data_IF_374879410560
#
_entry.id   IF_374879410560
#
_cell.length_a   1.000
_cell.length_b   1.000
_cell.length_c   1.000
_cell.angle_alpha   90.00
_cell.angle_beta   90.00
_cell.angle_gamma   90.00
#
_symmetry.space_group_name_H-M   'P 1'
#
loop_
_entity.id
_entity.type
_entity.pdbx_description
1 polymer ?
#
# COMPACT_ATOMS: atom_id res chain seq x y z
N UNK A 1 3.95 -12.91 0.54
CA UNK A 1 4.64 -11.93 0.96
C UNK A 1 3.97 -10.52 1.45
N UNK A 2 4.31 -10.22 2.25
CA UNK A 2 3.99 -8.87 2.52
C UNK A 2 4.12 -7.70 2.20
N UNK A 3 3.44 -6.54 1.92
CA UNK A 3 3.58 -5.74 1.22
C UNK A 3 3.35 -4.36 1.83
N UNK A 4 4.06 -3.50 2.64
CA UNK A 4 4.15 -2.23 3.45
C UNK A 4 4.04 -0.92 2.20
N UNK A 5 2.73 0.00 2.40
CA UNK A 5 2.32 0.82 1.15
C UNK A 5 1.88 2.17 1.98
N UNK A 6 2.42 2.78 1.84
CA UNK A 6 2.44 4.55 1.86
C UNK A 6 1.42 4.94 0.81
N UNK A 7 0.51 5.86 1.35
CA UNK A 7 -0.73 6.19 -0.14
C UNK A 7 -1.39 7.29 0.50
N UNK A 8 -0.55 8.53 -0.84
CA UNK A 8 -1.51 9.26 -0.74
C UNK A 8 -3.14 9.57 -0.82
N UNK A 9 -4.06 9.51 -0.32
CA UNK A 9 -5.53 9.91 -0.29
C UNK A 9 -6.26 10.98 -0.88
N UNK A 10 -5.36 12.03 -0.52
CA UNK A 10 -5.81 13.74 -1.40
C UNK A 10 -5.10 13.32 -2.22
N UNK A 11 -3.72 13.31 -3.02
CA UNK A 11 -3.29 13.00 -4.48
C UNK A 11 -4.09 12.15 -5.03
N UNK A 12 -4.24 10.78 -4.52
CA UNK A 12 -4.50 9.73 -4.96
C UNK A 12 -3.36 8.83 -5.67
N UNK A 13 -2.16 8.85 -4.87
CA UNK A 13 -0.77 8.41 -5.34
C UNK A 13 -0.14 7.75 -4.21
N UNK A 14 0.66 6.71 -4.93
CA UNK A 14 1.19 5.72 -4.02
C UNK A 14 2.61 6.51 -3.87
N UNK A 15 2.82 6.66 -2.59
CA UNK A 15 3.94 7.34 -2.06
C UNK A 15 5.18 6.17 -1.64
N UNK A 16 4.85 5.00 -1.61
CA UNK A 16 5.87 3.92 -1.23
C UNK A 16 5.68 2.72 -1.21
N UNK A 17 5.93 1.64 -1.79
CA UNK A 17 6.11 0.02 -1.34
C UNK A 17 6.85 -0.39 -0.94
N UNK A 18 6.87 -0.99 0.14
CA UNK A 18 8.08 -2.37 0.08
C UNK A 18 7.71 -3.26 0.73
N UNK A 19 8.20 -4.56 0.37
CA UNK A 19 7.98 -5.53 -0.12
C UNK A 19 8.70 -6.64 1.33
N UNK A 20 7.89 -7.53 2.19
CA UNK A 20 8.65 -8.44 2.95
C UNK A 20 8.76 -9.91 2.44
N UNK A 21 9.01 -10.80 3.35
CA UNK A 21 8.65 -12.24 3.37
C UNK A 21 7.98 -12.39 4.02
N UNK A 22 7.30 -14.06 4.04
CA UNK A 22 6.11 -13.72 5.26
C UNK A 22 6.74 -14.11 6.78
N UNK A 23 8.35 -14.68 6.62
CA UNK A 23 8.90 -15.26 7.97
C UNK A 23 8.98 -13.43 8.78
N UNK A 24 9.29 -12.52 8.08
CA UNK A 24 9.26 -11.33 8.49
C UNK A 24 7.91 -10.45 9.24
N UNK A 25 7.32 -10.79 9.29
CA UNK A 25 5.92 -10.25 9.71
C UNK A 25 5.85 -9.42 10.81
N UNK A 26 6.58 -9.74 11.65
CA UNK A 26 7.41 -8.74 13.09
C UNK A 26 7.96 -7.68 12.43
N UNK A 27 8.61 -7.59 11.47
CA UNK A 27 9.58 -6.63 10.96
C UNK A 27 8.62 -5.60 10.38
N UNK A 28 7.88 -6.48 9.12
CA UNK A 28 6.81 -5.36 8.46
C UNK A 28 5.52 -4.81 9.21
N UNK A 29 5.15 -5.53 10.39
CA UNK A 29 4.75 -5.02 11.53
C UNK A 29 5.17 -3.24 12.49
N UNK A 30 6.51 -3.75 12.72
CA UNK A 30 7.24 -2.60 13.37
C UNK A 30 7.56 -1.54 11.96
N UNK A 31 7.98 -1.74 10.59
CA UNK A 31 7.86 -0.87 9.98
C UNK A 31 6.47 0.20 9.90
N UNK A 32 5.63 -0.57 9.92
CA UNK A 32 4.18 0.14 9.45
C UNK A 32 3.91 1.04 10.83
N UNK A 33 4.14 0.97 11.78
CA UNK A 33 4.02 1.47 13.61
C UNK A 33 5.10 2.69 13.12
N UNK A 34 6.37 2.44 12.52
CA UNK A 34 7.01 3.49 13.03
C UNK A 34 6.97 4.31 11.65
N UNK A 35 6.58 3.70 10.51
CA UNK A 35 6.15 5.15 9.12
C UNK A 35 4.65 6.05 9.90
N UNK A 36 3.78 5.02 10.81
CA UNK A 36 2.58 5.87 11.25
C UNK A 36 3.04 6.92 12.35
N UNK A 37 3.84 6.73 12.99
CA UNK A 37 4.34 7.48 14.48
C UNK A 37 5.04 8.68 13.49
N UNK A 38 5.86 8.28 12.40
CA UNK A 38 6.72 9.38 11.76
C UNK A 38 5.45 10.37 11.03
N UNK A 39 4.81 10.30 10.70
CA UNK A 39 3.83 10.45 9.64
C UNK A 39 2.77 11.39 10.56
N UNK A 40 2.32 10.88 11.53
CA UNK A 40 1.66 11.25 12.80
C UNK A 40 2.13 12.67 13.45
N UNK A 41 3.55 12.85 13.37
CA UNK A 41 4.74 13.64 14.21
C UNK A 41 5.24 14.97 13.44
N UNK A 42 4.85 14.55 12.24
CA UNK A 42 4.55 15.16 10.74
C UNK A 42 3.29 15.97 10.25
N UNK A 43 2.22 15.60 11.17
CA UNK A 43 1.22 15.92 10.53
C UNK A 43 0.51 15.84 9.28
N UNK A 44 1.46 15.13 8.73
CA UNK A 44 0.79 14.66 7.41
C UNK A 44 -0.03 13.31 7.10
N UNK A 45 -1.01 13.39 6.44
CA UNK A 45 -2.26 12.73 6.33
C UNK A 45 -2.18 11.38 5.03
N UNK A 46 -1.28 10.64 5.53
CA UNK A 46 -1.26 9.03 4.50
C UNK A 46 -2.28 8.17 5.20
N UNK A 47 -2.93 7.27 4.65
CA UNK A 47 -2.59 6.12 4.50
C UNK A 47 -1.88 4.66 4.54
N UNK A 48 -1.73 4.07 5.51
CA UNK A 48 -0.81 3.41 5.66
C UNK A 48 -1.14 1.66 5.75
N UNK A 49 -0.67 0.85 4.59
CA UNK A 49 -1.56 -0.51 4.59
C UNK A 49 -0.58 -1.50 4.77
N UNK A 50 -0.84 -2.86 5.66
CA UNK A 50 0.42 -3.78 5.50
C UNK A 50 -0.89 -5.06 4.56
N UNK A 51 -0.34 -5.27 2.59
CA UNK A 51 -1.10 -6.33 2.70
C UNK A 51 -0.13 -7.57 2.46
N UNK A 52 -0.93 -8.62 2.34
CA UNK A 52 -0.51 -10.37 2.03
C UNK A 52 -0.94 -10.46 0.68
N UNK A 53 -0.43 -10.86 -0.21
CA UNK A 53 -0.19 -11.30 -1.38
C UNK A 53 0.77 -12.36 -1.69
N UNK A 54 0.02 -13.52 -2.48
CA UNK A 54 1.18 -14.65 -2.97
C UNK A 54 2.44 -13.47 -4.08
N UNK A 55 2.22 -12.30 -4.90
CA UNK A 55 3.22 -11.82 -5.19
C UNK A 55 2.96 -10.36 -5.51
N UNK A 56 3.52 -9.56 -5.89
CA UNK A 56 3.08 -7.92 -6.03
C UNK A 56 2.27 -7.84 -7.14
N UNK A 57 2.72 -8.86 -8.59
CA UNK A 57 1.21 -8.48 -9.50
C UNK A 57 -0.12 -8.89 -8.82
N UNK A 58 -0.21 -10.23 -8.69
CA UNK A 58 -1.65 -10.52 -7.49
C UNK A 58 -1.99 -9.49 -6.88
N UNK A 59 -1.00 -8.85 -5.58
CA UNK A 59 -1.29 -7.26 -5.01
C UNK A 59 -2.26 -6.29 -6.34
N UNK A 60 -1.34 -5.99 -7.24
CA UNK A 60 -1.78 -5.24 -7.87
C UNK A 60 -3.43 -5.28 -8.76
N UNK A 61 -3.29 -6.46 -9.12
CA UNK A 61 -4.59 -7.10 -9.60
C UNK A 61 -5.71 -7.14 -8.69
N UNK A 62 -5.44 -7.56 -7.36
CA UNK A 62 -6.38 -7.07 -6.34
C UNK A 62 -7.00 -6.32 -5.28
N UNK A 63 -5.49 -4.90 -5.09
CA UNK A 63 -5.86 -4.18 -4.48
C UNK A 63 -5.56 -2.50 -6.14
N UNK A 64 -5.61 -2.50 -6.71
CA UNK A 64 -5.70 -1.70 -7.70
C UNK A 64 -6.50 0.14 -7.49
N UNK A 65 -6.84 -0.09 -6.51
CA UNK A 65 -6.83 1.44 -5.61
C UNK A 65 -5.72 2.25 -5.76
N UNK A 66 -4.19 1.19 -4.58
CA UNK A 66 -3.24 1.96 -4.93
C UNK A 66 -2.55 1.93 -5.72
N UNK A 67 -2.78 1.70 -7.15
CA UNK A 67 -2.02 1.90 -8.33
C UNK A 67 -2.36 2.02 -9.73
N UNK A 68 -3.78 1.95 -9.92
CA UNK A 68 -4.19 2.69 -10.68
C UNK A 68 -5.01 4.01 -10.63
N UNK A 69 -5.10 4.76 -11.70
CA UNK A 69 -5.71 6.00 -11.69
C UNK A 69 -7.18 5.68 -11.74
N UNK A 70 -8.36 6.67 -11.18
CA UNK A 70 -9.34 6.62 -12.07
C UNK A 70 -9.94 6.44 -13.62
N UNK A 71 -8.91 6.84 -14.23
CA UNK A 71 -8.78 6.80 -15.44
C UNK A 71 -8.61 5.35 -15.84
N UNK A 72 -7.64 4.63 -15.13
CA UNK A 72 -7.19 3.37 -15.72
C UNK A 72 -8.21 2.09 -14.98
N UNK A 73 -8.99 2.67 -13.81
CA UNK A 73 -9.78 2.08 -13.61
C UNK A 73 -11.41 1.69 -14.10
N UNK A 74 -11.70 2.55 -14.89
CA UNK A 74 -12.74 2.92 -15.47
C UNK A 74 -12.13 2.04 -16.82
N UNK A 75 -11.17 1.70 -17.25
CA UNK A 75 -11.04 0.95 -18.42
C UNK A 75 -11.48 -0.66 -18.12
N UNK A 76 -11.79 -0.86 -16.96
CA UNK A 76 -12.17 -2.35 -16.55
C UNK A 76 -13.52 -2.41 -16.11
N UNK A 77 -14.04 -2.78 -18.06
CA UNK A 77 -15.32 -2.82 -18.02
C UNK A 77 -15.66 -4.67 -17.43
N UNK A 78 -16.61 -4.31 -16.45
CA UNK A 78 -17.33 -5.39 -15.92
C UNK A 78 -17.73 -6.20 -17.35
N UNK A 79 -17.21 -7.33 -17.80
CA UNK A 79 -18.62 -8.23 -18.50
C UNK A 79 -19.22 -9.03 -17.66
#
# INVERSE_FOLDING_TARGET
MLFLIEYDRTSGELISLRSFRNSDRNAAERERLTLELDLNRRQVKREVVLLEARTEKALRLTHRRYFETLTELSKTKIA
#
